data_IF_921301107008
#
_entry.id   IF_921301107008
#
_cell.length_a   1.000
_cell.length_b   1.000
_cell.length_c   1.000
_cell.angle_alpha   90.00
_cell.angle_beta   90.00
_cell.angle_gamma   90.00
#
_symmetry.space_group_name_H-M   'P 1'
#
loop_
_entity.id
_entity.type
_entity.pdbx_description
1 polymer ?
#
# COMPACT_ATOMS: atom_id res chain seq x y z
N UNK A 1 -63.27 15.26 43.59
CA UNK A 1 -63.09 14.40 44.46
C UNK A 1 -62.64 13.45 43.65
N UNK A 2 -61.82 12.83 42.85
CA UNK A 2 -60.11 13.10 43.41
C UNK A 2 -59.82 11.72 43.49
N UNK A 3 -59.04 10.99 42.21
CA UNK A 3 -57.73 10.11 42.48
C UNK A 3 -57.05 10.03 41.25
N UNK A 4 -55.59 9.63 41.72
CA UNK A 4 -54.98 9.70 40.64
C UNK A 4 -54.80 8.24 39.63
N UNK A 5 -54.37 8.63 38.65
CA UNK A 5 -53.97 7.32 37.97
C UNK A 5 -52.45 6.58 38.02
N UNK A 6 -52.50 5.38 38.61
CA UNK A 6 -50.67 4.83 38.95
C UNK A 6 -51.04 3.26 38.60
N UNK A 7 -50.08 2.46 37.70
CA UNK A 7 -49.55 1.34 37.68
C UNK A 7 -50.40 0.63 36.90
N UNK A 8 -49.47 0.35 35.72
CA UNK A 8 -49.67 -0.66 34.99
C UNK A 8 -48.93 -0.89 34.02
N UNK A 9 -47.77 -2.07 34.35
CA UNK A 9 -46.56 -2.83 33.87
C UNK A 9 -45.73 -2.41 33.54
N UNK A 10 -44.06 -3.37 34.31
CA UNK A 10 -43.11 -3.14 33.79
C UNK A 10 -43.34 -3.83 32.69
N UNK A 11 -41.61 -3.56 31.91
CA UNK A 11 -41.01 -4.41 30.27
C UNK A 11 -41.01 -5.76 30.80
N UNK A 12 -40.27 -6.14 29.52
CA UNK A 12 -39.13 -7.14 28.80
C UNK A 12 -38.98 -6.99 28.11
N UNK A 13 -37.36 -5.59 27.41
CA UNK A 13 -37.06 -5.50 26.25
C UNK A 13 -35.04 -5.73 26.96
N UNK A 14 -35.02 -6.13 27.72
CA UNK A 14 -33.59 -6.07 27.60
C UNK A 14 -32.76 -7.05 27.88
N UNK A 15 -33.64 -8.47 27.21
CA UNK A 15 -32.69 -9.64 26.82
C UNK A 15 -32.59 -10.23 25.37
N UNK A 16 -32.82 -9.38 24.65
CA UNK A 16 -32.66 -9.80 22.86
C UNK A 16 -31.26 -8.91 22.79
N UNK A 17 -31.20 -7.42 23.77
CA UNK A 17 -29.68 -6.33 22.82
C UNK A 17 -28.64 -7.85 23.63
N UNK A 18 -28.46 -8.47 24.61
CA UNK A 18 -26.88 -8.99 24.95
C UNK A 18 -26.77 -10.40 24.13
N UNK A 19 -27.39 -10.95 23.81
CA UNK A 19 -27.21 -11.92 22.76
C UNK A 19 -26.91 -11.57 21.44
N UNK A 20 -26.98 -10.39 21.01
CA UNK A 20 -26.71 -9.71 19.50
C UNK A 20 -25.22 -9.06 19.56
N UNK A 21 -25.13 -8.70 21.32
CA UNK A 21 -23.67 -8.25 20.79
C UNK A 21 -22.38 -9.55 21.49
N UNK A 22 -23.12 -10.67 21.96
CA UNK A 22 -22.06 -11.68 21.89
C UNK A 22 -22.09 -12.13 21.12
N UNK A 23 -22.82 -12.24 20.30
CA UNK A 23 -22.57 -12.99 18.63
C UNK A 23 -21.39 -12.25 17.52
N UNK A 24 -21.49 -11.26 17.67
CA UNK A 24 -20.59 -10.36 17.08
C UNK A 24 -19.13 -9.83 17.65
N UNK A 25 -18.76 -10.56 19.15
CA UNK A 25 -17.36 -10.81 19.23
C UNK A 25 -17.28 -12.31 19.03
N UNK A 26 -17.37 -13.11 18.87
CA UNK A 26 -17.15 -14.69 18.89
C UNK A 26 -16.90 -14.92 17.49
N UNK A 27 -17.93 -14.51 16.40
CA UNK A 27 -17.60 -14.20 14.67
C UNK A 27 -16.07 -13.76 14.90
N UNK A 28 -15.39 -12.66 15.69
CA UNK A 28 -14.27 -12.02 15.44
C UNK A 28 -12.70 -13.01 16.06
N UNK A 29 -13.38 -13.80 16.68
CA UNK A 29 -12.35 -14.76 17.38
C UNK A 29 -12.07 -16.09 16.44
N UNK A 30 -13.13 -16.36 16.06
CA UNK A 30 -13.10 -17.70 15.20
C UNK A 30 -12.33 -17.39 13.63
N UNK A 31 -12.60 -16.46 13.14
CA UNK A 31 -11.70 -16.26 12.14
C UNK A 31 -9.95 -15.68 12.23
N UNK A 32 -9.87 -15.06 13.83
CA UNK A 32 -8.56 -15.50 14.26
C UNK A 32 -7.54 -16.52 14.47
N UNK A 33 -8.25 -17.53 15.14
CA UNK A 33 -8.19 -18.87 15.34
C UNK A 33 -7.97 -19.32 13.72
N UNK A 34 -8.98 -19.86 13.02
CA UNK A 34 -8.77 -20.30 11.74
C UNK A 34 -7.54 -19.66 10.59
N UNK A 35 -7.21 -18.54 10.85
CA UNK A 35 -5.67 -17.71 10.11
C UNK A 35 -4.87 -18.22 10.90
N UNK A 36 -4.91 -18.61 11.76
CA UNK A 36 -3.82 -18.96 12.57
C UNK A 36 -3.39 -20.49 12.07
N UNK A 37 -4.88 -21.40 11.83
CA UNK A 37 -4.72 -22.51 11.46
C UNK A 37 -3.59 -22.62 9.61
N UNK A 38 -3.83 -22.00 8.92
CA UNK A 38 -3.18 -21.08 7.87
C UNK A 38 -1.55 -20.42 8.21
N UNK A 39 -1.36 -20.42 9.37
CA UNK A 39 0.21 -19.66 9.99
C UNK A 39 0.38 -21.03 10.82
N UNK A 40 0.46 -21.92 10.87
CA UNK A 40 1.01 -23.17 11.11
C UNK A 40 1.29 -24.21 10.22
N UNK A 41 1.38 -23.93 9.23
CA UNK A 41 1.87 -24.37 7.95
C UNK A 41 3.50 -23.43 7.34
N UNK A 42 4.18 -23.81 7.05
CA UNK A 42 5.48 -23.14 6.80
C UNK A 42 5.12 -21.46 5.97
N UNK A 43 6.15 -20.74 6.33
CA UNK A 43 5.88 -19.06 6.21
C UNK A 43 5.82 -18.94 4.45
N UNK A 44 5.41 -19.70 3.79
CA UNK A 44 5.38 -19.34 2.63
C UNK A 44 3.28 -19.24 2.39
N UNK A 45 2.89 -20.12 2.73
CA UNK A 45 1.42 -19.98 2.71
C UNK A 45 0.65 -18.73 3.08
N UNK A 46 0.71 -17.98 4.12
CA UNK A 46 0.40 -17.37 4.78
C UNK A 46 0.46 -16.20 3.73
N UNK A 47 1.51 -15.96 2.80
CA UNK A 47 1.85 -15.02 2.10
C UNK A 47 1.15 -14.94 0.99
N UNK A 48 0.88 -16.36 0.47
CA UNK A 48 0.10 -16.69 -0.62
C UNK A 48 -1.48 -16.41 -0.53
N UNK A 49 -2.02 -16.80 0.81
CA UNK A 49 -3.20 -16.65 1.38
C UNK A 49 -3.90 -14.88 1.16
N UNK A 50 -2.54 -14.00 1.15
CA UNK A 50 -2.98 -12.67 1.26
C UNK A 50 -2.69 -12.37 -0.46
N UNK A 51 -1.99 -12.71 -0.96
CA UNK A 51 -1.99 -12.76 -2.43
C UNK A 51 -3.23 -13.20 -3.23
N UNK A 52 -3.72 -14.14 -2.65
CA UNK A 52 -4.78 -14.69 -3.31
C UNK A 52 -5.82 -13.72 -3.11
N UNK A 53 -6.65 -12.61 -2.25
CA UNK A 53 -7.29 -11.44 -2.13
C UNK A 53 -7.94 -12.22 -1.18
N UNK A 54 -7.88 -13.07 -0.61
CA UNK A 54 -9.27 -13.94 0.15
C UNK A 54 -9.56 -13.01 1.00
N UNK A 55 -9.06 -12.21 1.72
CA UNK A 55 -9.49 -11.28 3.17
C UNK A 55 -10.51 -10.21 2.24
N UNK A 56 -10.55 -10.09 0.96
CA UNK A 56 -11.23 -9.10 0.05
C UNK A 56 -12.32 -9.47 0.16
N UNK A 57 -12.78 -10.90 -0.30
CA UNK A 57 -14.22 -11.13 -0.63
C UNK A 57 -14.76 -12.09 0.60
N UNK A 58 -14.25 -12.04 1.95
CA UNK A 58 -15.16 -11.77 3.18
C UNK A 58 -15.25 -10.82 3.61
N UNK A 59 -14.81 -9.80 3.27
CA UNK A 59 -15.56 -8.29 3.25
C UNK A 59 -16.62 -7.88 2.07
N UNK A 60 -17.91 -6.76 2.57
CA UNK A 60 -18.64 -6.40 1.38
C UNK A 60 -17.88 -5.23 0.57
N UNK A 61 -18.13 -5.21 -0.34
CA UNK A 61 -17.55 -4.03 -1.45
C UNK A 61 -18.13 -3.21 -1.03
N UNK A 62 -19.46 -2.98 -0.28
CA UNK A 62 -20.30 -1.30 -0.22
C UNK A 62 -20.50 -1.85 1.60
N UNK A 63 -20.55 -0.73 1.82
CA UNK A 63 -20.99 -0.87 3.78
C UNK A 63 -21.79 0.33 3.42
N UNK A 64 -22.70 0.24 4.70
CA UNK A 64 -23.66 1.11 4.95
C UNK A 64 -23.08 2.79 4.90
N UNK A 65 -22.01 2.80 5.40
CA UNK A 65 -21.29 4.44 5.23
C UNK A 65 -21.78 4.77 3.74
N UNK A 66 -21.43 4.11 2.64
CA UNK A 66 -21.81 3.84 1.26
C UNK A 66 -22.55 4.64 0.64
N UNK A 67 -23.68 3.63 1.55
CA UNK A 67 -25.52 4.03 1.38
C UNK A 67 -25.31 5.50 1.94
N UNK A 68 -24.80 5.84 2.42
CA UNK A 68 -25.03 7.46 2.71
C UNK A 68 -24.69 8.54 1.90
N UNK A 69 -23.50 7.97 1.11
CA UNK A 69 -22.32 8.71 0.45
C UNK A 69 -23.63 8.54 -0.87
N UNK A 70 -24.02 7.40 -1.36
CA UNK A 70 -24.59 7.74 -2.48
C UNK A 70 -26.10 8.57 -2.26
N UNK A 71 -26.59 8.20 -1.05
CA UNK A 71 -27.69 9.18 -1.09
C UNK A 71 -27.49 10.50 -1.32
N UNK A 72 -26.42 11.04 -0.58
CA UNK A 72 -25.89 12.56 -0.77
C UNK A 72 -25.52 12.59 -2.05
N UNK A 73 -25.19 12.18 -3.31
CA UNK A 73 -24.45 12.19 -4.43
C UNK A 73 -25.88 12.33 -5.55
N UNK A 74 -26.42 11.76 -5.13
CA UNK A 74 -27.90 12.05 -6.18
C UNK A 74 -28.97 12.08 -5.95
N UNK A 75 -28.98 12.95 -4.51
CA UNK A 75 -29.85 13.44 -3.73
C UNK A 75 -31.30 12.16 -3.64
N UNK A 76 -31.46 11.23 -3.30
CA UNK A 76 -32.19 10.02 -3.04
C UNK A 76 -33.47 10.88 -2.35
N UNK A 77 -34.80 10.82 -3.04
CA UNK A 77 -35.62 11.24 -2.33
C UNK A 77 -36.34 10.31 -1.56
N UNK A 78 -37.29 10.32 -0.80
CA UNK A 78 -37.29 9.11 0.59
C UNK A 78 -37.69 7.48 0.18
N UNK A 79 -38.71 7.84 -1.01
CA UNK A 79 -39.57 6.57 -1.74
C UNK A 79 -37.78 6.00 -2.15
N UNK A 80 -37.25 6.84 -3.13
CA UNK A 80 -35.74 6.12 -3.25
C UNK A 80 -34.61 5.46 -2.60
N UNK A 81 -34.71 6.08 -1.60
CA UNK A 81 -34.01 5.85 -0.69
C UNK A 81 -34.36 4.55 -0.03
N UNK A 82 -35.90 4.39 0.79
CA UNK A 82 -36.46 3.34 1.12
C UNK A 82 -36.21 2.39 0.30
N UNK A 83 -36.44 2.22 -1.19
CA UNK A 83 -36.13 1.43 -2.37
C UNK A 83 -34.71 0.76 -2.48
N UNK A 84 -33.91 1.51 -2.29
CA UNK A 84 -32.63 1.46 -2.50
C UNK A 84 -31.74 1.24 -0.91
N UNK A 85 -32.61 1.14 0.02
CA UNK A 85 -32.36 0.61 0.92
C UNK A 85 -32.52 -1.14 1.59
N UNK A 86 -33.62 -1.07 0.64
CA UNK A 86 -34.30 -2.54 0.65
C UNK A 86 -33.11 -3.56 -0.54
N UNK A 87 -32.85 -3.16 -1.35
CA UNK A 87 -31.86 -3.68 -2.09
C UNK A 87 -30.32 -3.61 -1.66
N UNK A 88 -30.40 -2.40 -0.77
CA UNK A 88 -28.97 -3.01 0.49
C UNK A 88 -29.10 -3.93 1.23
N UNK A 89 -30.13 -4.21 1.69
CA UNK A 89 -30.66 -4.93 2.84
C UNK A 89 -30.42 -6.80 2.48
N UNK A 90 -30.70 -6.87 1.18
CA UNK A 90 -30.51 -7.98 0.08
C UNK A 90 -29.41 -8.31 0.00
N UNK A 91 -28.51 -7.35 -0.79
CA UNK A 91 -27.06 -7.38 -0.51
C UNK A 91 -26.28 -7.96 0.64
N UNK A 92 -26.55 -7.10 1.76
CA UNK A 92 -25.65 -7.50 2.78
C UNK A 92 -26.11 -8.83 3.46
N UNK A 93 -27.58 -9.17 3.36
CA UNK A 93 -27.94 -10.74 3.45
C UNK A 93 -26.98 -11.78 2.70
N UNK A 94 -26.89 -11.68 1.58
CA UNK A 94 -26.31 -12.01 0.78
C UNK A 94 -25.21 -12.47 0.82
N UNK A 95 -24.03 -11.58 1.23
CA UNK A 95 -22.90 -11.27 1.68
C UNK A 95 -22.42 -12.04 2.69
N UNK A 96 -23.67 -11.90 3.71
CA UNK A 96 -23.33 -12.67 4.98
C UNK A 96 -24.15 -13.91 5.03
N UNK A 97 -24.78 -14.73 4.56
CA UNK A 97 -24.96 -15.88 3.56
C UNK A 97 -23.74 -16.65 3.22
N UNK A 98 -23.01 -16.01 2.39
CA UNK A 98 -21.52 -16.30 2.09
C UNK A 98 -20.66 -16.49 2.91
N UNK A 99 -20.27 -15.47 3.41
CA UNK A 99 -19.61 -15.72 5.13
C UNK A 99 -19.87 -16.92 5.52
N UNK A 100 -21.00 -17.12 5.82
CA UNK A 100 -21.57 -18.12 7.04
C UNK A 100 -21.32 -20.12 6.23
N UNK A 101 -22.22 -19.81 4.79
CA UNK A 101 -21.16 -20.91 4.04
C UNK A 101 -20.25 -21.50 3.90
N UNK A 102 -19.27 -20.39 3.82
CA UNK A 102 -17.52 -20.17 3.75
C UNK A 102 -17.18 -20.83 4.95
N UNK A 103 -17.81 -20.37 6.41
CA UNK A 103 -17.26 -20.44 7.55
C UNK A 103 -17.64 -22.09 8.08
N UNK A 104 -18.95 -22.39 7.61
CA UNK A 104 -19.61 -23.81 7.30
C UNK A 104 -18.38 -25.19 6.70
N UNK A 105 -18.18 -24.12 5.33
CA UNK A 105 -17.58 -25.54 4.56
C UNK A 105 -15.84 -25.98 5.82
N UNK A 106 -15.61 -24.78 6.28
CA UNK A 106 -14.04 -24.63 7.34
C UNK A 106 -14.71 -26.01 8.33
N UNK A 107 -15.50 -25.67 9.12
CA UNK A 107 -15.89 -26.63 10.18
C UNK A 107 -16.22 -28.14 9.40
N UNK A 108 -16.85 -28.47 8.51
CA UNK A 108 -17.03 -29.50 7.61
C UNK A 108 -15.68 -30.14 7.49
N UNK A 109 -14.76 -29.45 6.66
CA UNK A 109 -13.48 -29.88 6.42
C UNK A 109 -12.52 -30.14 7.61
N UNK A 110 -12.85 -29.45 8.70
CA UNK A 110 -11.61 -30.05 10.33
C UNK A 110 -12.59 -31.00 10.36
N UNK A 111 -13.28 -31.48 10.20
CA UNK A 111 -13.97 -33.01 10.84
C UNK A 111 -13.25 -33.68 9.64
N UNK A 112 -13.08 -33.82 8.53
CA UNK A 112 -12.64 -34.33 7.34
C UNK A 112 -11.20 -34.65 7.41
N UNK A 113 -10.14 -33.89 7.41
CA UNK A 113 -8.89 -33.85 7.80
C UNK A 113 -8.17 -35.12 8.78
N UNK A 114 -9.46 -35.36 9.34
CA UNK A 114 -8.82 -36.23 10.65
C UNK A 114 -8.69 -37.90 10.15
N UNK A 115 -9.54 -37.55 9.14
CA UNK A 115 -9.60 -38.81 8.24
C UNK A 115 -8.10 -39.45 7.04
N UNK A 116 -7.28 -38.41 7.06
CA UNK A 116 -6.10 -38.87 6.24
C UNK A 116 -5.56 -38.48 4.84
N UNK A 117 -6.51 -36.76 4.60
CA UNK A 117 -6.62 -36.58 3.43
C UNK A 117 -5.37 -35.82 3.06
N UNK A 118 -4.73 -36.38 1.80
CA UNK A 118 -3.56 -35.50 1.09
C UNK A 118 -3.61 -33.81 1.02
N UNK A 119 -2.20 -33.44 1.15
CA UNK A 119 -2.32 -32.07 0.81
C UNK A 119 -2.70 -31.26 0.22
N UNK A 120 -3.09 -31.68 -1.10
CA UNK A 120 -3.56 -30.82 -2.28
C UNK A 120 -4.54 -31.31 -1.95
N UNK A 121 -5.31 -32.48 -1.62
CA UNK A 121 -7.03 -32.01 -1.86
C UNK A 121 -7.20 -31.89 -0.48
N UNK A 122 -6.61 -31.46 0.73
CA UNK A 122 -6.31 -30.71 1.79
C UNK A 122 -6.79 -28.98 1.13
N UNK A 123 -6.04 -28.57 0.14
CA UNK A 123 -5.80 -27.08 -0.19
C UNK A 123 -7.14 -26.51 -1.54
N UNK A 124 -7.12 -27.55 -1.99
CA UNK A 124 -8.51 -27.57 -3.08
C UNK A 124 -9.47 -27.61 -2.22
N UNK A 125 -9.83 -28.65 -1.29
CA UNK A 125 -11.21 -28.35 -0.08
C UNK A 125 -11.43 -26.74 0.17
N UNK A 126 -9.93 -26.29 0.86
CA UNK A 126 -10.10 -24.90 1.49
C UNK A 126 -10.43 -23.81 0.55
N UNK A 127 -10.26 -24.05 -0.71
CA UNK A 127 -9.67 -22.61 -1.69
C UNK A 127 -11.05 -22.75 -2.44
N UNK A 128 -12.01 -23.99 -2.31
CA UNK A 128 -12.74 -24.00 -3.16
C UNK A 128 -14.12 -22.72 -2.68
N UNK A 129 -14.67 -22.92 -1.27
CA UNK A 129 -15.71 -22.25 -1.08
C UNK A 129 -15.32 -20.50 -1.54
N UNK A 130 -13.55 -20.14 -0.70
CA UNK A 130 -13.47 -18.66 -1.61
C UNK A 130 -13.73 -18.58 -2.62
N UNK A 131 -13.65 -19.59 -4.01
CA UNK A 131 -13.51 -19.09 -5.19
C UNK A 131 -15.22 -19.31 -5.57
N UNK A 132 -15.93 -19.79 -5.24
CA UNK A 132 -17.02 -19.80 -5.18
C UNK A 132 -17.88 -18.71 -4.65
N UNK A 133 -17.67 -18.13 -3.36
CA UNK A 133 -17.49 -16.86 -2.64
C UNK A 133 -17.36 -15.68 -3.62
N UNK A 134 -16.03 -15.28 -4.16
CA UNK A 134 -15.70 -14.90 -5.12
C UNK A 134 -16.52 -14.13 -6.14
N UNK A 135 -17.07 -14.96 -6.94
CA UNK A 135 -17.82 -15.26 -8.25
C UNK A 135 -18.64 -14.53 -8.12
N UNK A 136 -20.18 -14.81 -6.37
CA UNK A 136 -20.98 -14.36 -5.86
C UNK A 136 -20.71 -12.77 -5.86
N UNK A 137 -19.85 -12.81 -5.24
CA UNK A 137 -19.55 -11.33 -4.28
C UNK A 137 -19.21 -10.25 -5.62
N UNK A 138 -18.49 -10.03 -6.43
CA UNK A 138 -18.72 -9.60 -8.02
C UNK A 138 -20.66 -9.67 -8.33
N UNK A 139 -21.14 -10.67 -9.22
CA UNK A 139 -22.74 -10.65 -9.03
C UNK A 139 -23.15 -9.81 -8.23
N UNK A 140 -23.21 -10.19 -6.94
CA UNK A 140 -23.81 -9.46 -6.03
C UNK A 140 -23.74 -7.29 -5.76
N UNK A 141 -21.98 -7.46 -6.35
CA UNK A 141 -21.91 -6.05 -6.95
C UNK A 141 -22.78 -5.04 -8.08
N UNK A 142 -22.34 -6.16 -8.88
CA UNK A 142 -23.01 -5.79 -10.03
C UNK A 142 -24.79 -5.23 -10.07
N UNK A 143 -25.18 -6.47 -9.47
CA UNK A 143 -26.44 -6.19 -9.41
C UNK A 143 -26.97 -5.53 -8.54
N UNK A 144 -26.34 -4.90 -7.15
CA UNK A 144 -26.75 -3.67 -6.18
C UNK A 144 -26.42 -2.52 -7.24
N UNK A 145 -25.68 -2.08 -7.86
CA UNK A 145 -25.21 -0.60 -9.01
C UNK A 145 -26.60 -1.32 -10.00
N UNK A 146 -27.03 -2.44 -10.76
CA UNK A 146 -27.82 -2.32 -11.33
C UNK A 146 -29.48 -1.58 -10.67
N UNK A 147 -28.83 -2.70 -10.15
CA UNK A 147 -30.76 -1.92 -8.99
C UNK A 147 -30.78 -0.32 -8.63
N UNK A 148 -30.01 0.22 -8.45
CA UNK A 148 -29.71 1.56 -7.57
C UNK A 148 -29.89 2.19 -8.72
N UNK A 149 -29.28 1.68 -10.13
CA UNK A 149 -29.56 2.57 -11.30
C UNK A 149 -30.94 2.51 -11.91
N UNK A 150 -31.62 1.68 -11.54
CA UNK A 150 -32.88 1.66 -12.06
C UNK A 150 -34.18 2.29 -11.66
N UNK A 151 -33.50 2.69 -10.39
CA UNK A 151 -34.25 3.40 -9.02
C UNK A 151 -34.07 5.05 -9.51
N UNK A 152 -33.01 5.26 -10.57
CA UNK A 152 -32.36 7.03 -10.35
C UNK A 152 -33.21 7.61 -11.49
N UNK A 153 -34.13 9.18 -11.59
CA UNK A 153 -34.70 9.40 -12.43
C UNK A 153 -33.36 9.92 -13.63
N UNK A 154 -33.63 10.59 -14.60
CA UNK A 154 -33.23 11.29 -15.54
C UNK A 154 -31.91 11.99 -15.39
N UNK A 155 -32.27 13.23 -14.68
CA UNK A 155 -30.80 14.31 -14.07
C UNK A 155 -30.25 13.91 -13.12
N UNK A 156 -30.23 12.45 -12.37
CA UNK A 156 -29.73 11.40 -11.31
C UNK A 156 -28.62 10.83 -12.37
N UNK A 157 -29.25 9.94 -13.28
CA UNK A 157 -28.37 9.39 -14.48
C UNK A 157 -27.14 10.17 -14.87
N UNK A 158 -27.49 11.41 -15.01
CA UNK A 158 -26.94 12.72 -15.50
C UNK A 158 -25.40 12.63 -14.97
N UNK A 159 -25.50 12.13 -13.30
CA UNK A 159 -24.37 11.90 -12.76
C UNK A 159 -23.46 10.77 -12.03
N UNK A 160 -23.72 9.87 -13.03
CA UNK A 160 -24.06 8.55 -12.99
C UNK A 160 -22.31 8.56 -12.53
N UNK A 161 -21.87 8.42 -13.99
CA UNK A 161 -20.22 8.58 -14.11
C UNK A 161 -19.73 9.30 -13.31
N UNK A 162 -19.82 10.18 -12.42
CA UNK A 162 -19.16 10.97 -11.87
C UNK A 162 -19.56 10.41 -10.51
N UNK A 163 -20.41 9.76 -9.99
CA UNK A 163 -20.43 9.03 -9.09
C UNK A 163 -19.63 7.74 -9.22
N UNK A 164 -19.62 7.04 -10.27
CA UNK A 164 -19.05 5.68 -10.31
C UNK A 164 -17.73 5.71 -10.21
N UNK A 165 -16.97 7.17 -10.85
CA UNK A 165 -15.47 7.44 -10.92
C UNK A 165 -15.21 7.97 -9.64
N UNK A 166 -16.13 8.54 -8.63
CA UNK A 166 -15.80 8.54 -7.19
C UNK A 166 -15.53 7.42 -6.41
N UNK A 167 -16.31 6.78 -6.79
CA UNK A 167 -16.61 5.09 -6.09
C UNK A 167 -15.74 4.42 -6.49
N UNK A 168 -14.87 4.12 -7.35
CA UNK A 168 -14.25 3.65 -8.03
C UNK A 168 -12.82 4.01 -7.52
N UNK A 169 -12.40 5.28 -7.45
CA UNK A 169 -11.41 6.41 -6.57
C UNK A 169 -11.36 6.13 -5.50
N UNK A 170 -12.39 5.73 -4.64
CA UNK A 170 -12.13 5.54 -3.30
C UNK A 170 -11.91 4.18 -2.69
N UNK A 171 -12.40 3.19 -3.69
CA UNK A 171 -12.69 1.81 -3.41
C UNK A 171 -11.98 0.92 -3.94
N UNK A 172 -11.50 1.09 -5.47
CA UNK A 172 -10.59 0.21 -6.37
C UNK A 172 -9.06 1.23 -6.16
N UNK A 173 -8.81 2.18 -6.00
CA UNK A 173 -7.14 2.88 -5.61
C UNK A 173 -6.81 2.38 -4.77
N UNK A 174 -7.40 2.26 -4.02
CA UNK A 174 -6.67 1.77 -2.32
C UNK A 174 -6.10 0.23 -2.46
N UNK A 175 -6.81 -0.20 -3.45
CA UNK A 175 -6.17 -2.17 -4.36
C UNK A 175 -5.11 -1.85 -4.58
N UNK A 176 -4.98 -0.76 -5.12
CA UNK A 176 -3.64 -0.94 -5.92
C UNK A 176 -2.48 -0.57 -5.11
N UNK A 177 -2.02 -1.21 -4.39
CA UNK A 177 -0.94 -1.33 -3.46
C UNK A 177 0.22 -1.85 -3.64
N UNK A 178 0.12 -2.81 -5.48
CA UNK A 178 1.28 -3.31 -5.34
C UNK A 178 2.95 -2.58 -6.05
N UNK A 179 2.62 -0.92 -6.13
CA UNK A 179 3.56 -0.36 -6.28
C UNK A 179 3.83 0.96 -5.62
N UNK A 180 5.05 1.70 -5.28
CA UNK A 180 4.63 2.64 -4.54
C UNK A 180 4.69 3.71 -5.08
N UNK A 181 3.41 4.69 -4.61
CA UNK A 181 2.91 5.96 -5.05
C UNK A 181 1.51 5.54 -5.99
N UNK A 182 0.84 4.17 -6.16
CA UNK A 182 0.22 3.68 -7.02
C UNK A 182 -1.68 4.14 -6.26
N UNK A 183 -1.13 3.67 -5.25
CA UNK A 183 -2.61 4.03 -4.67
C UNK A 183 -3.20 5.29 -3.92
N UNK A 184 -2.55 6.37 -4.31
CA UNK A 184 -2.70 7.69 -3.35
C UNK A 184 -3.76 8.68 -4.04
N UNK A 185 -4.86 8.94 -3.76
CA UNK A 185 -5.45 9.60 -4.14
C UNK A 185 -5.48 11.09 -3.60
N UNK A 186 -5.31 11.90 -4.84
CA UNK A 186 -5.06 13.03 -4.67
C UNK A 186 -5.87 14.25 -4.34
N UNK A 187 -7.35 13.80 -4.60
CA UNK A 187 -8.31 14.56 -3.52
C UNK A 187 -8.12 14.16 -2.64
N UNK A 188 -8.07 13.44 -1.44
CA UNK A 188 -8.03 12.71 -0.34
C UNK A 188 -6.28 13.93 0.18
N UNK A 189 -5.08 14.33 -0.30
CA UNK A 189 -4.51 15.20 -0.56
C UNK A 189 -4.70 16.23 -0.25
N UNK A 190 -5.63 16.64 -1.25
CA UNK A 190 -6.00 18.37 -1.15
C UNK A 190 -6.61 18.82 0.04
N UNK A 191 -7.84 17.35 0.36
CA UNK A 191 -8.69 17.82 1.33
C UNK A 191 -8.05 17.64 2.49
N UNK A 192 -6.87 16.90 2.78
CA UNK A 192 -6.21 16.75 4.25
C UNK A 192 -4.81 17.91 4.50
N UNK A 193 -4.63 18.64 3.07
CA UNK A 193 -3.70 19.91 3.24
C UNK A 193 -5.17 20.62 3.05
N UNK A 194 -3.87 21.83 4.15
CA UNK A 194 -5.27 22.99 4.64
C UNK A 194 -5.11 24.33 3.77
N UNK A 195 -5.03 23.29 2.13
CA UNK A 195 -5.34 24.65 1.27
C UNK A 195 -6.36 25.51 0.91
N UNK A 196 -6.36 26.68 0.97
CA UNK A 196 -7.30 27.60 0.71
C UNK A 196 -8.41 27.37 -0.19
N UNK A 197 -9.42 27.01 -0.06
CA UNK A 197 -10.61 27.31 -1.39
C UNK A 197 -10.10 28.54 -2.81
N UNK A 198 -9.92 29.26 -2.74
CA UNK A 198 -9.66 30.44 -3.75
C UNK A 198 -7.82 29.81 -4.29
N UNK A 199 -7.41 28.51 -3.79
CA UNK A 199 -6.12 27.73 -4.43
C UNK A 199 -6.91 26.73 -5.47
N UNK A 200 -7.55 25.98 -4.84
CA UNK A 200 -8.58 24.81 -5.10
C UNK A 200 -9.09 25.28 -6.39
N UNK A 201 -9.97 26.14 -6.65
CA UNK A 201 -10.91 26.33 -7.56
C UNK A 201 -9.80 26.27 -8.94
N UNK A 202 -9.04 27.21 -9.13
CA UNK A 202 -7.86 27.14 -10.22
C UNK A 202 -7.11 26.27 -10.99
N UNK A 203 -7.11 25.28 -9.70
CA UNK A 203 -6.21 23.30 -9.87
C UNK A 203 -7.41 22.43 -10.22
N UNK A 204 -8.46 23.02 -10.37
CA UNK A 204 -9.56 21.62 -10.14
C UNK A 204 -9.77 21.66 -11.71
N UNK A 205 -9.57 21.66 -12.88
CA UNK A 205 -9.53 21.35 -14.18
C UNK A 205 -8.39 20.03 -13.99
N UNK A 206 -7.12 20.32 -13.21
CA UNK A 206 -6.20 19.53 -13.47
C UNK A 206 -6.17 18.38 -12.33
N UNK A 207 -7.12 18.37 -11.16
CA UNK A 207 -7.77 17.04 -10.57
C UNK A 207 -8.39 16.14 -11.30
N UNK A 208 -9.56 17.10 -11.89
CA UNK A 208 -10.91 16.63 -12.83
C UNK A 208 -9.90 15.32 -13.79
N UNK A 209 -9.09 15.68 -14.67
CA UNK A 209 -8.30 15.91 -15.77
C UNK A 209 -7.24 13.70 -14.71
N UNK A 210 -7.01 14.15 -13.83
CA UNK A 210 -6.56 13.25 -12.86
C UNK A 210 -7.68 12.24 -12.40
N UNK A 211 -8.45 12.32 -12.33
CA UNK A 211 -9.79 11.49 -12.00
C UNK A 211 -10.05 10.87 -12.96
N UNK A 212 -10.37 11.23 -14.22
CA UNK A 212 -10.87 10.72 -15.64
C UNK A 212 -9.72 9.94 -16.07
N UNK A 213 -8.53 10.14 -16.30
CA UNK A 213 -6.78 8.94 -16.19
C UNK A 213 -7.15 8.07 -15.48
N UNK A 214 -7.19 8.09 -13.70
CA UNK A 214 -7.01 7.49 -13.19
C UNK A 214 -8.17 6.38 -13.61
N UNK A 215 -9.82 7.16 -13.46
CA UNK A 215 -10.91 6.11 -13.62
C UNK A 215 -10.45 5.17 -14.95
N UNK A 216 -10.01 5.54 -15.73
CA UNK A 216 -9.56 4.81 -17.08
C UNK A 216 -8.73 3.95 -16.86
N UNK A 217 -7.52 3.97 -16.33
CA UNK A 217 -6.95 3.14 -16.11
C UNK A 217 -7.27 1.72 -14.54
N UNK A 218 -8.11 2.33 -14.07
CA UNK A 218 -8.66 1.60 -13.03
C UNK A 218 -10.00 0.32 -13.58
N UNK A 219 -10.52 1.36 -14.79
CA UNK A 219 -11.45 0.09 -15.52
C UNK A 219 -10.94 -0.90 -16.59
N UNK A 220 -9.89 -0.34 -16.60
CA UNK A 220 -9.19 -0.87 -17.72
C UNK A 220 -8.36 -2.26 -17.20
N UNK A 221 -8.25 -2.08 -15.35
CA UNK A 221 -7.52 -2.95 -14.38
C UNK A 221 -8.24 -3.96 -14.09
N UNK A 222 -9.45 -4.02 -14.23
CA UNK A 222 -10.66 -4.66 -13.46
C UNK A 222 -10.26 -5.94 -13.91
N UNK A 223 -10.51 -6.38 -14.97
CA UNK A 223 -10.30 -7.90 -15.74
C UNK A 223 -9.55 -8.41 -15.37
N UNK A 224 -7.95 -7.79 -15.76
CA UNK A 224 -7.20 -8.77 -15.62
C UNK A 224 -6.87 -8.66 -13.83
N UNK A 225 -7.01 -8.02 -13.41
CA UNK A 225 -7.03 -8.32 -11.61
C UNK A 225 -7.81 -9.37 -11.33
N UNK A 226 -8.64 -9.48 -11.90
CA UNK A 226 -9.77 -10.67 -11.84
C UNK A 226 -9.13 -12.13 -11.85
N UNK A 227 -8.72 -12.11 -13.49
CA UNK A 227 -8.13 -13.33 -13.76
C UNK A 227 -6.59 -13.67 -13.14
N UNK A 228 -5.93 -12.44 -12.59
CA UNK A 228 -4.72 -13.22 -11.95
C UNK A 228 -4.76 -13.39 -10.56
N UNK A 229 -5.65 -12.85 -10.03
CA UNK A 229 -6.77 -13.52 -9.01
C UNK A 229 -7.05 -14.93 -8.96
N UNK A 230 -7.50 -15.11 -10.27
CA UNK A 230 -8.60 -16.54 -10.46
C UNK A 230 -7.53 -17.35 -10.92
N UNK A 231 -6.37 -17.02 -11.71
CA UNK A 231 -5.00 -17.95 -11.87
C UNK A 231 -4.32 -18.67 -10.61
N UNK A 232 -4.34 -17.76 -9.95
CA UNK A 232 -3.15 -17.68 -8.17
C UNK A 232 -4.66 -18.76 -7.61
N UNK A 233 -5.47 -18.49 -7.09
CA UNK A 233 -6.38 -19.39 -6.83
C UNK A 233 -6.46 -21.03 -7.28
N UNK A 234 -6.94 -20.95 -8.95
CA UNK A 234 -6.21 -22.52 -9.57
C UNK A 234 -5.39 -22.47 -9.26
N UNK A 235 -4.01 -22.22 -9.22
CA UNK A 235 -2.77 -22.92 -9.35
C UNK A 235 -2.40 -23.73 -7.84
N UNK A 236 -3.11 -22.50 -7.07
CA UNK A 236 -3.11 -23.36 -5.15
C UNK A 236 -3.50 -24.30 -5.18
N UNK A 237 -4.56 -24.44 -5.92
CA UNK A 237 -5.66 -25.85 -5.98
C UNK A 237 -4.82 -26.96 -6.88
N UNK A 238 -4.32 -26.60 -7.69
CA UNK A 238 -3.67 -27.60 -8.42
C UNK A 238 -1.68 -28.12 -8.29
N UNK A 239 -1.76 -27.24 -7.39
CA UNK A 239 -0.32 -27.17 -6.82
C UNK A 239 0.75 -27.01 -8.23
N UNK A 240 0.40 -26.54 -8.57
CA UNK A 240 1.37 -25.35 -10.01
C UNK A 240 1.16 -24.20 -10.42
N UNK A 241 2.08 -23.57 -9.57
CA UNK A 241 2.60 -21.98 -9.55
C UNK A 241 2.36 -21.30 -10.96
N UNK A 242 3.05 -22.20 -11.80
CA UNK A 242 3.77 -21.69 -13.03
C UNK A 242 3.01 -21.27 -14.10
N UNK A 243 1.65 -20.91 -14.17
CA UNK A 243 0.73 -20.54 -15.03
C UNK A 243 -0.03 -19.85 -14.08
N UNK A 244 0.41 -19.10 -13.10
CA UNK A 244 -0.36 -18.21 -12.76
C UNK A 244 0.30 -16.66 -12.64
N UNK A 245 1.48 -16.90 -12.73
CA UNK A 245 2.75 -16.16 -12.50
C UNK A 245 2.47 -15.15 -13.69
N UNK A 246 1.68 -15.31 -15.37
CA UNK A 246 2.02 -14.81 -16.44
C UNK A 246 0.60 -13.80 -15.91
N UNK A 247 -0.78 -14.03 -15.99
CA UNK A 247 -1.56 -12.81 -15.43
C UNK A 247 -1.27 -12.10 -14.52
N UNK A 248 -0.39 -12.48 -13.79
CA UNK A 248 0.25 -11.35 -12.37
C UNK A 248 1.38 -10.26 -13.31
N UNK A 249 1.84 -10.86 -13.82
CA UNK A 249 3.18 -9.93 -14.70
C UNK A 249 2.32 -8.56 -15.20
N UNK A 250 1.10 -9.57 -16.34
CA UNK A 250 0.68 -8.56 -17.02
C UNK A 250 -0.21 -7.55 -15.79
N UNK A 251 -0.90 -7.88 -14.83
CA UNK A 251 -1.27 -7.00 -13.68
C UNK A 251 -0.56 -5.69 -13.45
N UNK A 252 0.67 -6.33 -13.07
CA UNK A 252 2.45 -5.25 -12.59
C UNK A 252 2.52 -4.11 -13.97
N UNK A 253 2.03 -4.39 -15.24
CA UNK A 253 2.03 -3.61 -16.36
C UNK A 253 1.43 -2.93 -16.33
N UNK A 254 -0.33 -2.53 -15.47
CA UNK A 254 -0.93 -1.75 -15.63
C UNK A 254 -1.11 -0.90 -14.10
N UNK A 255 -0.37 -1.70 -13.15
CA UNK A 255 -0.28 -1.47 -11.94
C UNK A 255 0.80 0.01 -12.28
N UNK A 256 1.68 -0.99 -13.10
CA UNK A 256 2.74 0.31 -13.35
C UNK A 256 2.12 1.75 -14.26
N UNK A 257 1.38 1.48 -14.97
CA UNK A 257 1.17 2.83 -16.11
C UNK A 257 0.13 3.64 -14.81
N UNK A 258 -0.97 3.07 -14.14
CA UNK A 258 -1.35 3.84 -12.84
C UNK A 258 -0.43 4.75 -11.71
N UNK A 259 0.62 4.36 -11.92
CA UNK A 259 1.84 4.67 -11.08
C UNK A 259 2.33 6.14 -11.46
N UNK A 260 2.61 5.48 -13.07
CA UNK A 260 2.95 6.60 -14.17
C UNK A 260 1.86 7.73 -14.38
N UNK A 261 0.58 7.57 -14.44
CA UNK A 261 0.05 8.51 -14.34
C UNK A 261 0.04 9.50 -13.18
N UNK A 262 -0.10 8.76 -12.45
CA UNK A 262 0.04 9.38 -10.89
C UNK A 262 1.27 10.53 -10.69
N UNK A 263 2.32 9.94 -11.29
CA UNK A 263 3.52 11.11 -11.08
C UNK A 263 3.90 12.04 -11.87
N UNK A 264 2.46 11.81 -13.43
CA UNK A 264 2.58 12.73 -14.23
C UNK A 264 1.58 13.69 -13.78
N UNK A 265 0.81 13.26 -13.24
CA UNK A 265 -0.15 14.27 -12.54
C UNK A 265 -0.20 14.96 -11.27
N UNK A 266 0.62 14.23 -10.61
CA UNK A 266 0.82 14.99 -9.70
C UNK A 266 1.75 16.33 -9.86
N UNK A 267 2.78 16.27 -10.80
CA UNK A 267 3.10 17.54 -11.43
C UNK A 267 1.94 18.55 -11.88
N UNK A 268 1.85 17.89 -12.12
CA UNK A 268 0.14 19.02 -13.61
C UNK A 268 -0.43 19.96 -12.19
N UNK A 269 -0.99 18.81 -11.51
CA UNK A 269 -1.76 19.68 -9.97
C UNK A 269 -0.30 20.87 -9.08
N UNK A 270 0.62 20.01 -8.82
CA UNK A 270 1.77 20.96 -8.08
C UNK A 270 1.79 22.33 -8.88
N UNK A 271 1.82 22.03 -10.15
CA UNK A 271 1.74 23.46 -11.38
C UNK A 271 0.81 24.46 -11.22
N UNK A 272 -0.24 23.82 -11.03
CA UNK A 272 -1.63 24.62 -11.27
C UNK A 272 -1.92 24.97 -9.57
N UNK A 273 -1.60 24.79 -8.33
CA UNK A 273 -1.50 25.13 -7.21
C UNK A 273 -0.54 26.41 -7.19
N UNK A 274 -0.15 26.79 -8.09
CA UNK A 274 1.36 27.86 -8.01
C UNK A 274 1.86 27.64 -6.49
N UNK A 275 1.59 29.23 -5.63
CA UNK A 275 2.05 29.23 -4.16
C UNK A 275 2.13 28.39 -3.65
N UNK A 276 1.16 27.71 -3.48
CA UNK A 276 1.07 26.51 -2.69
C UNK A 276 1.07 24.98 -3.44
N UNK A 277 1.66 24.76 -4.20
CA UNK A 277 2.37 23.72 -5.57
C UNK A 277 3.01 22.95 -4.42
N UNK A 278 4.31 23.62 -3.27
CA UNK A 278 5.19 23.38 -2.73
C UNK A 278 4.69 22.31 -1.72
N UNK A 279 3.80 22.74 -0.94
CA UNK A 279 2.62 22.47 0.21
C UNK A 279 2.15 20.96 0.04
N UNK A 280 1.29 21.34 -1.43
CA UNK A 280 1.02 19.86 -1.89
C UNK A 280 1.33 18.68 -2.40
N UNK A 281 2.69 18.93 -2.92
CA UNK A 281 3.57 18.21 -3.46
C UNK A 281 3.93 17.94 -2.27
N UNK A 282 4.52 18.27 -1.26
CA UNK A 282 5.13 17.36 -0.10
C UNK A 282 4.41 16.12 0.32
N UNK A 283 2.74 17.14 0.79
CA UNK A 283 1.81 15.97 1.45
C UNK A 283 1.55 15.06 0.71
N UNK A 284 1.65 15.02 -1.17
CA UNK A 284 1.85 14.14 -2.07
C UNK A 284 2.42 13.07 -1.93
N UNK A 285 4.04 13.76 -2.06
CA UNK A 285 5.14 12.67 -1.99
C UNK A 285 5.21 11.87 -0.69
N UNK A 286 4.45 12.64 0.70
CA UNK A 286 4.50 11.86 1.48
C UNK A 286 3.33 10.83 1.90
N UNK A 287 2.35 10.82 1.23
CA UNK A 287 1.29 9.34 0.82
C UNK A 287 1.87 8.60 -0.18
N UNK A 288 2.50 9.03 -0.87
CA UNK A 288 2.95 8.29 -2.40
C UNK A 288 4.36 7.22 -2.01
N UNK A 289 5.22 7.81 -1.03
CA UNK A 289 6.04 7.09 -0.61
C UNK A 289 6.47 7.04 0.72
N UNK A 290 5.48 6.47 1.89
CA UNK A 290 5.89 7.14 2.89
C UNK A 290 7.26 6.55 3.39
N UNK A 291 8.20 5.64 3.55
CA UNK A 291 8.77 5.38 3.41
C UNK A 291 10.42 5.89 3.13
N UNK A 292 10.02 7.33 2.36
CA UNK A 292 10.93 8.32 2.01
C UNK A 292 10.66 9.61 2.41
N UNK A 293 9.38 9.68 3.17
CA UNK A 293 8.94 11.44 3.01
C UNK A 293 7.89 11.23 5.00
N UNK A 294 7.53 10.54 4.93
CA UNK A 294 5.94 10.58 5.71
C UNK A 294 7.24 10.93 7.27
N UNK A 295 8.11 10.20 7.52
CA UNK A 295 8.70 10.82 8.64
C UNK A 295 9.85 11.26 8.80
N UNK A 296 10.79 12.26 9.57
CA UNK A 296 11.53 12.86 9.48
C UNK A 296 13.27 11.81 9.95
N UNK A 297 13.83 11.67 9.24
CA UNK A 297 14.92 10.57 9.61
C UNK A 297 15.33 11.03 10.96
N UNK A 298 16.18 9.91 11.71
CA UNK A 298 16.85 9.87 13.02
C UNK A 298 18.06 11.51 13.31
N UNK A 299 18.40 11.75 12.08
CA UNK A 299 19.64 12.70 12.17
C UNK A 299 19.06 14.03 11.81
N UNK A 300 17.34 14.61 10.95
CA UNK A 300 17.04 15.44 11.29
C UNK A 300 16.07 15.75 12.37
N UNK A 301 16.19 14.73 12.95
CA UNK A 301 15.68 14.96 14.50
C UNK A 301 16.28 15.18 15.75
N UNK A 302 17.64 15.09 15.30
CA UNK A 302 18.92 15.25 16.04
C UNK A 302 19.38 16.91 15.90
N UNK A 303 19.82 17.49 14.72
CA UNK A 303 19.45 18.61 13.97
C UNK A 303 18.34 19.72 14.56
N UNK A 304 17.41 19.64 14.45
CA UNK A 304 16.06 19.95 15.22
C UNK A 304 16.29 20.28 16.73
N UNK A 305 16.94 18.67 17.28
CA UNK A 305 17.03 18.87 18.78
C UNK A 305 18.34 19.99 19.30
N UNK A 306 18.99 19.85 18.24
CA UNK A 306 20.48 20.99 18.50
C UNK A 306 20.10 22.00 18.39
N UNK A 307 19.44 22.76 17.56
CA UNK A 307 18.85 23.87 16.79
C UNK A 307 18.26 24.59 18.40
N UNK A 308 17.39 23.56 19.15
CA UNK A 308 16.69 24.33 20.43
C UNK A 308 17.74 24.46 21.83
N UNK A 309 18.62 24.23 21.48
CA UNK A 309 19.87 24.37 22.72
C UNK A 309 19.88 25.50 22.89
N UNK A 310 20.08 26.27 23.86
CA UNK A 310 20.78 27.56 24.47
C UNK A 310 21.63 28.09 25.11
N UNK A 311 22.57 26.67 25.15
CA UNK A 311 23.68 26.83 25.86
C UNK A 311 24.68 26.63 24.79
N UNK A 312 24.63 27.32 23.13
CA UNK A 312 25.54 27.14 22.05
C UNK A 312 26.06 28.79 22.03
N UNK A 313 27.10 29.40 21.74
CA UNK A 313 27.92 30.51 21.71
C UNK A 313 26.88 30.62 20.27
N UNK A 314 27.23 32.39 19.61
CA UNK A 314 26.69 32.34 18.61
C UNK A 314 27.35 31.84 17.45
N UNK A 315 28.85 32.20 17.52
CA UNK A 315 29.62 31.36 16.32
C UNK A 315 29.07 29.87 15.86
N UNK A 316 28.95 29.02 16.65
CA UNK A 316 28.01 27.66 16.81
C UNK A 316 27.49 27.19 16.59
N UNK A 317 26.08 28.30 16.58
CA UNK A 317 24.61 28.68 16.34
C UNK A 317 24.39 28.87 15.01
N UNK A 318 25.46 29.78 14.69
CA UNK A 318 25.54 30.37 12.69
C UNK A 318 25.70 28.76 12.25
N UNK A 319 27.05 28.18 12.74
CA UNK A 319 27.70 27.84 11.84
C UNK A 319 26.54 25.61 12.11
N UNK A 320 26.25 25.75 13.02
CA UNK A 320 24.98 24.45 13.34
C UNK A 320 23.73 24.98 12.11
N UNK A 321 23.24 26.09 11.90
CA UNK A 321 22.14 26.58 11.42
C UNK A 321 22.73 26.33 9.53
N UNK A 322 23.62 27.17 9.00
CA UNK A 322 24.33 26.49 8.20
C UNK A 322 24.41 25.15 7.51
N UNK A 323 25.18 24.15 8.62
CA UNK A 323 24.81 22.69 8.40
C UNK A 323 24.10 22.18 8.22
N UNK A 324 22.51 22.81 8.84
CA UNK A 324 21.31 22.23 8.92
C UNK A 324 20.80 22.05 7.32
N UNK A 325 20.78 23.67 7.07
CA UNK A 325 20.96 24.33 5.70
C UNK A 325 21.39 22.90 4.45
N UNK A 326 22.81 22.94 4.77
CA UNK A 326 23.34 22.50 3.48
C UNK A 326 22.72 20.98 3.69
N UNK A 327 22.56 20.29 5.08
CA UNK A 327 22.27 18.61 5.39
C UNK A 327 20.72 18.94 4.69
N UNK A 328 19.32 19.88 5.04
CA UNK A 328 18.68 19.09 4.12
C UNK A 328 18.69 19.31 2.90
N UNK A 329 19.24 20.04 1.85
CA UNK A 329 19.43 20.24 0.57
C UNK A 329 19.70 19.53 -0.13
N UNK A 330 20.74 19.08 0.68
CA UNK A 330 21.67 17.14 0.19
C UNK A 330 20.73 16.31 0.88
N UNK A 331 19.86 16.26 1.58
CA UNK A 331 18.95 15.09 2.09
C UNK A 331 18.13 15.10 1.43
N UNK A 332 17.40 16.32 0.47
CA UNK A 332 16.28 16.47 -0.11
C UNK A 332 16.75 15.62 -1.84
N UNK A 333 17.95 15.92 -1.83
CA UNK A 333 18.31 15.56 -3.29
C UNK A 333 18.40 13.99 -3.31
N UNK A 334 18.96 13.34 -1.82
CA UNK A 334 19.15 12.20 -2.10
C UNK A 334 18.14 11.11 -2.18
N UNK A 335 16.94 11.83 -1.14
CA UNK A 335 15.59 11.52 -1.15
C UNK A 335 14.95 11.74 -2.62
N UNK A 336 15.26 12.37 -3.03
CA UNK A 336 14.59 12.65 -4.95
C UNK A 336 15.60 11.10 -5.66
N UNK A 337 16.95 11.45 -5.72
CA UNK A 337 17.49 9.94 -6.38
C UNK A 337 16.65 8.70 -5.75
N UNK A 338 16.32 8.64 -4.23
CA UNK A 338 16.16 7.16 -4.21
C UNK A 338 14.21 6.88 -4.28
N UNK A 339 13.60 8.19 -4.92
CA UNK A 339 12.38 7.91 -5.61
C UNK A 339 12.33 7.86 -6.75
N UNK A 340 12.94 8.76 -7.77
CA UNK A 340 13.33 7.73 -8.87
C UNK A 340 14.06 6.51 -9.04
N UNK A 341 14.63 6.00 -8.28
CA UNK A 341 15.43 4.85 -8.38
C UNK A 341 13.88 3.77 -8.21
N UNK A 342 12.94 4.03 -7.42
CA UNK A 342 11.40 3.22 -6.58
C UNK A 342 11.11 3.48 -8.40
N UNK A 343 10.71 5.06 -8.93
CA UNK A 343 9.65 4.86 -10.21
C UNK A 343 10.35 4.21 -10.87
N UNK A 344 11.63 4.04 -11.46
CA UNK A 344 12.28 3.48 -12.70
C UNK A 344 12.00 2.09 -12.29
N UNK A 345 12.49 1.22 -11.32
CA UNK A 345 12.97 -0.04 -11.37
C UNK A 345 11.79 -0.77 -10.60
N UNK A 346 11.08 -0.82 -9.40
CA UNK A 346 10.49 -1.54 -8.22
C UNK A 346 9.68 -2.15 -9.78
N UNK A 347 9.32 -1.92 -10.71
CA UNK A 347 8.01 -2.88 -11.34
C UNK A 347 8.87 -4.07 -12.29
N UNK A 348 9.91 -3.61 -12.58
CA UNK A 348 11.27 -4.77 -13.15
C UNK A 348 11.73 -5.71 -12.32
N UNK A 349 12.02 -4.81 -10.81
CA UNK A 349 12.39 -5.95 -9.71
C UNK A 349 11.22 -6.42 -9.23
N UNK A 350 9.97 -6.75 -9.39
CA UNK A 350 8.74 -7.00 -9.11
C UNK A 350 8.44 -8.18 -10.22
N UNK A 351 8.51 -7.63 -11.06
CA UNK A 351 8.70 -8.76 -12.52
C UNK A 351 9.72 -9.77 -12.42
N UNK A 352 10.86 -9.20 -12.32
CA UNK A 352 11.61 -10.25 -12.38
C UNK A 352 11.88 -11.04 -10.64
N UNK A 353 10.95 -11.06 -9.80
CA UNK A 353 10.82 -11.84 -8.63
C UNK A 353 9.61 -12.98 -8.94
N UNK A 354 8.67 -12.32 -9.30
CA UNK A 354 7.65 -13.23 -10.00
C UNK A 354 8.22 -14.13 -11.29
N UNK A 355 9.34 -14.02 -12.53
CA UNK A 355 9.74 -14.98 -12.94
C UNK A 355 10.70 -15.77 -12.62
N UNK A 356 11.71 -15.37 -11.16
CA UNK A 356 12.22 -16.36 -10.50
C UNK A 356 11.44 -16.97 -10.02
N UNK A 357 10.45 -17.00 -9.32
CA UNK A 357 9.40 -17.64 -8.60
C UNK A 357 8.55 -19.09 -9.57
N UNK A 358 8.23 -18.08 -10.70
CA UNK A 358 7.75 -19.25 -11.79
C UNK A 358 8.87 -20.30 -12.23
N UNK A 359 10.50 -20.16 -12.32
CA UNK A 359 10.93 -20.87 -13.09
C UNK A 359 11.80 -21.40 -12.26
N UNK A 360 11.43 -21.30 -11.22
CA UNK A 360 11.81 -21.69 -9.56
C UNK A 360 13.58 -22.43 -9.73
N UNK A 361 14.24 -21.33 -10.49
CA UNK A 361 16.06 -21.53 -10.98
C UNK A 361 16.30 -20.49 -8.88
N UNK A 362 17.40 -21.27 -8.38
CA UNK A 362 18.27 -20.89 -7.44
C UNK A 362 18.80 -19.23 -8.17
N UNK A 363 18.18 -18.08 -8.12
CA UNK A 363 18.95 -17.19 -8.28
C UNK A 363 20.07 -16.81 -7.26
N UNK A 364 21.28 -16.77 -7.95
CA UNK A 364 22.50 -16.33 -6.69
C UNK A 364 22.35 -14.86 -6.23
N UNK A 365 22.83 -15.19 -5.25
CA UNK A 365 22.86 -14.19 -3.81
C UNK A 365 23.51 -12.66 -4.47
N UNK A 366 23.89 -12.66 -5.74
CA UNK A 366 25.07 -11.89 -6.27
C UNK A 366 24.03 -10.89 -6.66
N UNK A 367 22.98 -10.97 -7.19
CA UNK A 367 22.18 -10.14 -8.11
C UNK A 367 21.32 -9.54 -7.04
N UNK A 368 21.56 -9.59 -6.21
CA UNK A 368 19.86 -9.06 -4.86
C UNK A 368 21.32 -7.78 -4.27
N UNK A 369 22.06 -8.02 -4.90
CA UNK A 369 23.29 -6.67 -4.54
C UNK A 369 23.55 -5.46 -5.10
N UNK A 370 22.95 -5.35 -6.33
CA UNK A 370 22.93 -4.32 -7.21
C UNK A 370 21.41 -3.62 -7.33
N UNK A 371 20.41 -4.09 -6.56
CA UNK A 371 19.00 -3.23 -6.74
C UNK A 371 19.38 -1.65 -6.43
N UNK A 372 19.35 -0.92 -7.60
CA UNK A 372 19.31 1.07 -7.31
C UNK A 372 18.49 1.21 -6.59
N UNK A 373 17.50 0.68 -6.02
CA UNK A 373 16.56 1.29 -4.88
C UNK A 373 17.52 0.94 -3.48
N UNK A 374 18.27 -0.11 -3.43
CA UNK A 374 18.46 -0.11 -2.29
C UNK A 374 19.98 0.16 -2.09
N UNK A 375 20.68 1.13 -3.35
CA UNK A 375 21.55 1.98 -3.05
C UNK A 375 21.07 2.87 -3.25
N UNK A 376 20.56 4.09 -3.63
CA UNK A 376 19.72 5.04 -3.54
C UNK A 376 19.45 5.17 -1.89
N UNK A 377 18.32 4.22 -1.03
CA UNK A 377 18.67 4.39 -0.09
C UNK A 377 19.38 3.95 0.92
N UNK A 378 20.48 3.58 0.50
CA UNK A 378 21.53 3.23 1.38
C UNK A 378 22.61 4.95 1.42
N UNK A 379 22.35 5.70 0.24
CA UNK A 379 23.12 6.75 -0.06
C UNK A 379 22.60 7.93 1.10
N UNK A 380 21.02 7.49 1.50
CA UNK A 380 20.53 8.41 2.37
C UNK A 380 20.59 8.58 3.67
N UNK A 381 21.14 7.24 4.07
CA UNK A 381 21.40 6.20 5.44
C UNK A 381 23.12 6.94 5.42
N UNK A 382 23.91 6.73 4.69
CA UNK A 382 25.34 7.35 4.65
C UNK A 382 25.38 8.70 4.74
N UNK A 383 24.40 9.72 3.94
CA UNK A 383 24.57 11.32 3.98
C UNK A 383 24.13 11.05 5.22
N UNK A 384 23.26 10.80 6.14
CA UNK A 384 22.50 11.23 7.58
C UNK A 384 23.75 10.86 8.25
N UNK A 385 24.35 10.05 8.39
CA UNK A 385 25.41 9.91 9.07
C UNK A 385 26.70 10.53 8.68
N UNK A 386 27.27 11.34 7.82
CA UNK A 386 28.00 11.85 7.47
C UNK A 386 27.65 13.45 8.09
N UNK A 387 26.84 13.51 8.55
CA UNK A 387 26.29 14.85 8.70
C UNK A 387 25.87 14.97 10.46
N UNK A 388 25.72 13.74 10.71
CA UNK A 388 25.48 13.75 12.37
C UNK A 388 27.17 13.07 12.91
N UNK A 389 28.07 13.32 12.26
CA UNK A 389 29.61 12.88 11.96
C UNK A 389 29.69 14.74 12.16
N UNK A 390 29.74 15.14 11.22
CA UNK A 390 30.11 16.68 11.36
C UNK A 390 29.36 17.46 12.39
N UNK A 391 28.21 17.28 12.69
CA UNK A 391 27.61 17.85 14.15
C UNK A 391 27.98 17.67 15.14
N UNK A 392 28.59 15.96 15.48
CA UNK A 392 29.06 15.99 16.38
C UNK A 392 30.70 16.28 16.48
N UNK A 393 31.33 17.01 15.73
CA UNK A 393 32.42 17.56 15.58
C UNK A 393 32.21 18.92 15.86
N UNK A 394 31.06 19.80 15.65
CA UNK A 394 30.81 21.08 15.72
C UNK A 394 30.16 21.42 16.68
N UNK A 395 29.65 20.53 17.81
CA UNK A 395 29.37 20.97 18.92
C UNK A 395 30.05 20.14 20.06
N UNK A 396 30.52 19.44 19.91
CA UNK A 396 31.29 18.56 20.76
C UNK A 396 30.62 17.30 21.19
N UNK A 397 31.36 16.28 21.95
CA UNK A 397 31.13 14.64 22.07
C UNK A 397 30.36 14.64 23.48
N UNK A 398 30.19 15.88 24.51
CA UNK A 398 29.30 16.10 25.36
C UNK A 398 27.96 16.54 25.30
N UNK A 399 28.03 17.90 23.88
CA UNK A 399 26.85 18.44 24.07
C UNK A 399 25.88 17.34 23.18
N UNK A 400 26.72 16.40 21.96
CA UNK A 400 25.82 15.79 21.25
C UNK A 400 25.72 14.69 22.40
N UNK A 401 26.12 14.06 22.57
CA UNK A 401 25.92 12.93 23.97
C UNK A 401 24.36 13.24 24.79
N UNK A 402 24.12 14.04 24.86
CA UNK A 402 22.85 14.54 25.37
C UNK A 402 21.65 14.50 24.66
N UNK A 403 21.49 14.98 22.74
CA UNK A 403 20.78 15.17 21.88
C UNK A 403 20.14 13.50 21.93
N UNK A 404 18.73 13.71 21.96
CA UNK A 404 17.73 12.42 21.56
C UNK A 404 18.23 11.76 20.77
N UNK A 405 18.74 10.44 20.81
CA UNK A 405 19.23 9.57 19.80
C UNK A 405 20.19 9.48 18.91
N UNK A 406 20.86 10.68 19.60
CA UNK A 406 22.55 10.81 18.85
C UNK A 406 23.65 9.58 19.36
N UNK A 407 23.20 8.70 20.51
CA UNK A 407 24.12 7.88 21.07
C UNK A 407 24.41 6.56 20.26
N UNK A 408 23.78 6.10 19.00
CA UNK A 408 23.47 5.29 18.00
C UNK A 408 24.62 5.61 16.75
N UNK A 409 25.42 7.23 16.73
CA UNK A 409 26.13 8.25 15.85
C UNK A 409 27.28 8.14 16.49
N UNK A 410 27.73 7.90 17.73
CA UNK A 410 29.02 8.02 18.62
C UNK A 410 29.52 6.94 18.37
N UNK A 411 31.24 7.44 18.14
CA UNK A 411 32.11 6.15 18.06
C UNK A 411 31.65 5.08 18.61
N UNK A 412 31.93 4.17 18.93
CA UNK A 412 31.80 2.98 19.78
C UNK A 412 33.32 2.92 20.48
N UNK A 413 33.00 3.31 21.62
CA UNK A 413 34.54 3.52 22.35
C UNK A 413 35.19 2.18 22.00
N UNK A 414 36.45 2.20 21.60
CA UNK A 414 37.51 1.07 21.13
C UNK A 414 37.10 0.34 22.15
N UNK A 415 36.62 -1.14 22.03
CA UNK A 415 36.51 -2.39 22.48
C UNK A 415 38.05 -2.44 21.98
N UNK A 416 38.89 -2.50 23.04
CA UNK A 416 40.18 -3.35 22.59
C UNK A 416 40.08 -4.62 21.59
N UNK A 417 39.72 -4.73 20.37
CA UNK A 417 40.18 -5.40 19.74
C UNK A 417 41.03 -5.65 19.69
N UNK A 418 41.77 -6.41 19.89
CA UNK A 418 43.51 -6.84 19.73
C UNK A 418 43.29 -6.85 17.66
N UNK A 419 43.81 -5.83 17.15
CA UNK A 419 43.86 -5.23 16.25
C UNK A 419 44.21 -6.07 14.89
N UNK A 420 43.32 -6.46 13.96
CA UNK A 420 43.68 -6.46 12.61
C UNK A 420 42.24 -6.58 11.39
N UNK A 421 41.16 -7.02 12.09
CA UNK A 421 40.13 -7.51 11.08
C UNK A 421 38.35 -6.89 10.71
N UNK A 422 39.05 -5.16 11.19
CA UNK A 422 37.44 -4.27 11.05
C UNK A 422 37.78 -3.06 10.15
N UNK A 423 39.09 -3.07 10.08
CA UNK A 423 39.36 -1.52 8.78
C UNK A 423 39.46 -2.01 7.71
N UNK A 424 39.32 -3.27 7.10
CA UNK A 424 39.99 -4.08 6.16
C UNK A 424 38.39 -4.12 5.40
N UNK A 425 37.67 -4.54 6.26
CA UNK A 425 36.11 -4.64 5.88
C UNK A 425 35.51 -3.46 4.98
N UNK A 426 35.73 -2.24 5.83
CA UNK A 426 34.98 -0.95 5.68
C UNK A 426 35.45 -0.49 4.50
N UNK A 427 37.07 -0.52 4.21
CA UNK A 427 37.61 -0.25 3.33
C UNK A 427 37.47 -1.40 1.91
N UNK A 428 37.00 -2.80 2.57
CA UNK A 428 36.91 -3.12 0.69
C UNK A 428 35.28 -2.91 0.56
N UNK A 429 34.64 -2.69 1.73
CA UNK A 429 33.35 -2.43 1.21
C UNK A 429 33.32 -0.97 0.43
N UNK A 430 34.32 -0.02 0.87
CA UNK A 430 34.11 1.15 -0.48
C UNK A 430 35.00 0.93 -1.52
N UNK A 431 36.09 0.23 -1.87
CA UNK A 431 36.17 -0.03 -3.27
C UNK A 431 35.41 -0.86 -3.86
N UNK A 432 34.75 -1.32 -3.53
CA UNK A 432 33.89 -2.35 -3.94
C UNK A 432 32.37 -1.46 -4.40
N UNK A 433 32.33 -0.35 -3.41
CA UNK A 433 30.99 0.53 -4.46
C UNK A 433 31.86 1.56 -5.09
N UNK A 434 33.25 1.85 -5.06
CA UNK A 434 33.35 2.83 -6.34
C UNK A 434 33.86 1.86 -7.27
N UNK A 435 34.23 0.77 -7.44
CA UNK A 435 34.47 -0.17 -8.64
C UNK A 435 33.11 -0.27 -9.77
N UNK A 436 31.71 -0.52 -8.64
CA UNK A 436 30.33 -0.50 -8.97
C UNK A 436 30.05 0.67 -9.80
N UNK A 437 30.20 1.85 -9.22
CA UNK A 437 30.23 3.53 -9.74
C UNK A 437 30.95 3.36 -11.20
N UNK A 438 31.98 2.75 -11.41
CA UNK A 438 32.56 2.59 -12.94
C UNK A 438 32.07 1.64 -13.76
N UNK A 439 31.67 0.35 -13.19
CA UNK A 439 31.33 -0.60 -14.17
C UNK A 439 29.92 0.04 -14.76
N UNK A 440 28.69 1.20 -14.23
CA UNK A 440 27.74 1.88 -14.48
C UNK A 440 28.26 2.76 -15.74
N UNK A 441 28.71 3.48 -15.83
CA UNK A 441 29.39 4.10 -16.95
C UNK A 441 30.15 3.67 -18.19
N UNK A 442 30.35 2.54 -18.20
CA UNK A 442 30.74 1.38 -19.72
C UNK A 442 29.65 1.67 -20.43
N UNK A 443 29.34 2.78 -21.55
CA UNK A 443 28.75 1.93 -22.80
C UNK A 443 28.72 0.69 -23.12
N UNK A 444 27.92 0.25 -23.91
CA UNK A 444 28.25 -1.32 -24.90
C UNK A 444 29.26 -0.85 -26.24
N UNK A 445 30.33 -0.97 -26.02
CA UNK A 445 31.44 -1.04 -27.32
C UNK A 445 30.84 -2.12 -27.68
N UNK A 446 30.00 -1.76 -29.10
CA UNK A 446 29.80 -2.84 -30.06
C UNK A 446 30.81 -3.42 -30.82
N UNK A 447 31.10 -5.06 -30.70
CA UNK A 447 32.23 -5.80 -31.54
C UNK A 447 30.78 -6.99 -32.27
N UNK A 448 30.19 -6.15 -33.22
CA UNK A 448 30.23 -7.46 -34.44
C UNK A 448 31.57 -8.76 -34.94
N UNK A 449 30.82 -10.13 -34.21
CA UNK A 449 31.02 -10.88 -34.27
C UNK A 449 30.64 -11.66 -35.10
N UNK A 450 30.93 -11.75 -36.88
CA UNK A 450 30.50 -12.97 -37.62
C UNK A 450 30.96 -14.04 -37.68
N UNK A 451 29.78 -15.00 -37.25
CA UNK A 451 29.94 -16.17 -37.67
C UNK A 451 29.54 -16.84 -38.77
N UNK A 452 30.40 -17.17 -39.14
CA UNK A 452 30.17 -17.97 -40.69
C UNK A 452 30.29 -19.24 -40.32
N UNK A 453 29.28 -20.20 -40.92
CA UNK A 453 29.51 -21.40 -41.35
C UNK A 453 29.77 -22.97 -40.82
N UNK A 454 28.69 -23.77 -40.51
CA UNK A 454 29.35 -24.89 -41.50
C UNK A 454 27.74 -26.03 -42.10
N UNK A 455 27.87 -26.28 -43.49
CA UNK A 455 26.86 -27.36 -43.50
C UNK A 455 27.02 -28.77 -43.03
N UNK A 456 26.20 -29.35 -42.55
CA UNK A 456 26.20 -30.76 -43.66
C UNK A 456 24.89 -31.69 -42.99
#
# INVERSE_FOLDING_TARGET
MGKNPADWHSEPILNVRLNAMRFRMLSRHLIVTLLALVTAIPTAHAQIGAAAGIAEYMNPYFLRRDLKLITEIFELDEGQQAVFEAFYFEYEDSHEQGRNSTTDSFENLQARVKEGMSEEDLLREVFRPFREQADRWHDNRDLLLASLRSVLNGDQLNRWDEMMRSLRLEKELGRCNVLSGESVNLRRVVRTTNIPLSAIAPAEPALLAWELAIDSALLAREQPARKAQQAIMNAMTESDLKDAYDPVIDLLELDGQIRDLQEMHRGLITTAFGTWGSTFEAAALAAAYPQIYARKNAVERIFDAALERIDLDEDTTLRLTELDAEFRTVLAEKRADWREALVTYEQEDKVARAMRSRDRERASAVELNQNPIRMASSEVEYTSRDFAGRLLELIGRTKFSQLPGASRYLPRPNREVTGEDQDTKMNERRKMMERQKNNLKSEPSGKNGKQKGKQR
#
